data_IF_265060085642
#
_entry.id   IF_265060085642
#
_cell.length_a   1.000
_cell.length_b   1.000
_cell.length_c   1.000
_cell.angle_alpha   90.00
_cell.angle_beta   90.00
_cell.angle_gamma   90.00
#
_symmetry.space_group_name_H-M   'P 1'
#
loop_
_entity.id
_entity.type
_entity.pdbx_description
1 polymer ?
#
# COMPACT_ATOMS: atom_id res chain seq x y z
N UNK A 1 -20.42 4.48 7.84
CA UNK A 1 -19.27 5.49 7.52
C UNK A 1 -18.89 5.78 6.52
N UNK A 2 -18.86 6.96 6.10
CA UNK A 2 -18.05 7.26 4.84
C UNK A 2 -16.69 7.09 4.36
N UNK A 3 -16.34 6.58 3.16
CA UNK A 3 -14.73 6.01 2.71
C UNK A 3 -13.94 6.94 2.34
N UNK A 4 -14.04 7.77 3.15
CA UNK A 4 -12.90 8.93 3.38
C UNK A 4 -11.75 8.79 3.15
N UNK A 5 -11.34 7.90 4.10
CA UNK A 5 -10.21 7.02 4.20
C UNK A 5 -8.99 6.91 2.82
N UNK A 6 -8.10 7.04 2.55
CA UNK A 6 -6.93 6.42 1.30
C UNK A 6 -6.45 5.84 2.19
N UNK A 7 -5.98 4.37 1.63
CA UNK A 7 -5.19 3.42 2.12
C UNK A 7 -4.33 2.78 0.62
N UNK A 8 -3.42 2.43 1.57
CA UNK A 8 -1.96 1.63 0.74
C UNK A 8 -1.67 0.57 1.31
N UNK A 9 -2.16 -0.49 0.51
CA UNK A 9 -1.95 -1.76 0.20
C UNK A 9 -0.28 -2.33 -0.29
N UNK A 10 0.31 -2.77 0.49
CA UNK A 10 1.96 -2.85 0.29
C UNK A 10 1.69 -4.40 0.37
N UNK A 11 2.47 -4.96 -1.00
CA UNK A 11 2.25 -6.42 -1.42
C UNK A 11 1.17 -6.94 -1.42
N UNK A 12 0.42 -6.16 -2.68
CA UNK A 12 -1.56 -6.46 -2.70
C UNK A 12 -1.91 -7.37 -3.24
N UNK A 13 -1.23 -8.44 -4.10
CA UNK A 13 -1.30 -9.82 -4.37
C UNK A 13 -2.10 -9.46 -5.73
N UNK A 14 -3.44 -10.08 -5.56
CA UNK A 14 -4.43 -10.13 -6.51
C UNK A 14 -5.44 -9.21 -5.96
N UNK A 15 -5.26 -8.12 -5.09
CA UNK A 15 -5.82 -6.61 -4.61
C UNK A 15 -7.29 -6.98 -3.95
N UNK A 16 -6.99 -8.03 -2.95
CA UNK A 16 -8.39 -8.47 -2.70
C UNK A 16 -9.02 -7.53 -1.30
N UNK A 17 -8.34 -6.81 -1.18
CA UNK A 17 -8.36 -5.52 -0.17
C UNK A 17 -8.83 -4.51 -1.08
N UNK A 18 -8.03 -3.96 -2.48
CA UNK A 18 -9.22 -3.07 -3.04
C UNK A 18 -10.51 -3.15 -3.58
N UNK A 19 -10.70 -5.08 -3.74
CA UNK A 19 -11.93 -5.43 -4.06
C UNK A 19 -12.83 -5.40 -2.86
N UNK A 20 -12.83 -5.13 -2.07
CA UNK A 20 -13.42 -5.79 -0.86
C UNK A 20 -13.98 -4.21 0.11
N UNK A 21 -13.64 -3.25 -0.51
CA UNK A 21 -13.62 -1.80 0.42
C UNK A 21 -14.02 -1.40 -0.33
N UNK A 22 -14.92 0.25 -0.55
CA UNK A 22 -14.97 1.40 -0.73
C UNK A 22 -14.19 2.70 -0.77
N UNK A 23 -13.26 2.25 -0.02
CA UNK A 23 -12.28 3.07 -0.04
C UNK A 23 -11.23 3.29 -1.06
N UNK A 24 -10.74 4.22 -1.30
CA UNK A 24 -9.56 4.42 -2.36
C UNK A 24 -8.28 3.67 -1.84
N UNK A 25 -8.48 2.50 -3.20
CA UNK A 25 -6.60 1.53 -2.54
C UNK A 25 -5.65 1.91 -3.59
N UNK A 26 -4.78 1.94 -3.20
CA UNK A 26 -3.41 2.31 -4.40
C UNK A 26 -2.88 0.59 -3.95
N UNK A 27 -2.41 -0.45 -4.70
CA UNK A 27 -2.39 -1.77 -4.72
C UNK A 27 -0.83 -1.22 -5.11
N UNK A 28 0.01 -1.96 -4.15
CA UNK A 28 1.45 -2.03 -4.74
C UNK A 28 1.87 -3.56 -4.83
N UNK A 29 2.52 -4.14 -5.34
CA UNK A 29 2.87 -5.40 -5.56
C UNK A 29 4.45 -5.18 -6.69
N UNK A 30 5.36 -6.60 -6.51
CA UNK A 30 6.03 -6.68 -8.04
C UNK A 30 5.57 -7.11 -8.98
N UNK A 31 4.54 -8.09 -8.93
CA UNK A 31 4.12 -9.16 -10.07
C UNK A 31 2.23 -8.19 -10.10
N UNK A 32 2.07 -8.03 -10.87
CA UNK A 32 0.78 -7.60 -11.45
C UNK A 32 -0.46 -8.81 -11.55
N UNK A 33 -0.75 -9.39 -10.69
CA UNK A 33 -1.84 -10.11 -10.97
C UNK A 33 -3.19 -9.87 -10.60
N UNK A 34 -3.49 -8.47 -10.80
CA UNK A 34 -4.39 -7.54 -10.89
C UNK A 34 -4.29 -6.00 -11.88
N UNK A 35 -5.04 -5.94 -12.97
CA UNK A 35 -5.17 -4.92 -13.32
C UNK A 35 -4.82 -3.11 -12.32
N UNK A 36 -5.60 -3.39 -11.26
CA UNK A 36 -4.89 -2.38 -10.04
C UNK A 36 -4.00 -2.55 -9.11
N UNK A 37 -3.09 -3.26 -9.65
CA UNK A 37 -1.69 -2.95 -8.93
C UNK A 37 -1.15 -2.20 -10.09
N UNK A 38 0.06 -1.33 -9.38
CA UNK A 38 0.70 -0.74 -9.70
C UNK A 38 2.14 -1.38 -9.19
N UNK A 39 2.82 -1.66 -10.29
CA UNK A 39 3.94 -2.30 -10.27
C UNK A 39 5.27 -1.61 -9.73
N UNK A 40 5.56 -2.16 -8.83
CA UNK A 40 7.22 -1.51 -7.96
C UNK A 40 7.38 -2.21 -6.86
N UNK A 41 8.74 -1.53 -6.15
CA UNK A 41 9.15 -2.20 -5.16
C UNK A 41 8.10 -1.36 -4.03
N UNK A 42 8.25 -2.03 -2.67
CA UNK A 42 7.06 -1.62 -1.70
C UNK A 42 7.86 -0.79 -0.90
N UNK A 43 9.24 -0.87 -1.02
CA UNK A 43 10.10 -0.16 -0.20
C UNK A 43 10.29 1.12 -0.79
N UNK A 44 9.69 1.80 -2.40
CA UNK A 44 9.69 2.79 -3.13
C UNK A 44 8.34 2.87 -3.61
N UNK A 45 7.44 3.31 -3.35
CA UNK A 45 5.77 3.29 -3.96
C UNK A 45 6.22 5.37 -4.43
N UNK A 46 5.05 4.81 -5.74
CA UNK A 46 4.97 6.37 -6.52
C UNK A 46 4.04 7.16 -5.90
N UNK A 47 4.30 7.29 -4.51
CA UNK A 47 3.24 8.52 -3.96
C UNK A 47 3.71 9.22 -3.30
N UNK A 48 3.24 10.51 -3.09
CA UNK A 48 3.56 11.46 -2.16
C UNK A 48 4.01 11.28 -0.94
N UNK A 49 4.46 11.94 -0.38
CA UNK A 49 4.81 12.33 1.68
C UNK A 49 3.46 12.35 2.06
N UNK A 50 2.95 11.85 2.89
CA UNK A 50 2.12 12.08 3.80
C UNK A 50 0.47 11.97 3.11
N UNK A 51 0.06 11.28 2.49
CA UNK A 51 -0.57 11.41 1.21
C UNK A 51 -1.77 9.90 1.59
N UNK A 52 -1.87 9.32 2.34
CA UNK A 52 -2.71 7.89 2.39
C UNK A 52 -2.75 8.39 3.90
N UNK A 53 -3.94 7.71 4.29
CA UNK A 53 -4.57 7.50 6.06
C UNK A 53 -3.93 6.07 6.53
N UNK A 54 -4.30 4.91 5.72
CA UNK A 54 -3.78 3.49 6.40
C UNK A 54 -2.62 3.46 5.53
N UNK A 55 -1.99 2.62 6.10
CA UNK A 55 -0.92 1.58 5.03
C UNK A 55 -1.23 0.08 6.06
N UNK A 56 -1.27 -0.86 4.80
CA UNK A 56 -1.76 -1.98 5.22
C UNK A 56 -0.97 -3.29 4.60
N UNK A 57 -0.27 -3.48 5.17
CA UNK A 57 0.79 -5.10 5.42
C UNK A 57 0.18 -6.34 5.58
N UNK A 58 -0.74 -7.03 4.79
CA UNK A 58 -1.01 -8.34 4.86
C UNK A 58 -1.02 -8.87 4.70
N UNK A 59 0.36 -9.95 5.13
CA UNK A 59 1.45 -11.13 5.22
C UNK A 59 2.64 -10.71 3.61
N UNK A 60 2.67 -9.59 3.90
CA UNK A 60 3.28 -8.66 2.43
C UNK A 60 5.36 -8.40 3.19
N UNK A 61 5.49 -8.88 4.24
CA UNK A 61 6.56 -8.48 4.72
C UNK A 61 7.74 -9.50 4.67
N UNK A 62 8.31 -9.92 3.54
CA UNK A 62 8.55 -11.44 3.08
C UNK A 62 10.14 -10.94 3.12
N UNK A 63 10.55 -9.48 2.99
CA UNK A 63 12.18 -8.84 2.84
C UNK A 63 13.17 -9.23 3.89
N UNK A 64 14.03 -9.06 3.57
CA UNK A 64 15.28 -8.47 5.06
C UNK A 64 15.08 -7.06 5.02
N UNK A 65 14.93 -6.04 3.84
CA UNK A 65 15.07 -4.99 4.29
C UNK A 65 13.77 -4.50 4.68
N UNK A 66 13.45 -4.98 6.25
CA UNK A 66 11.80 -4.32 6.78
C UNK A 66 12.32 -3.10 7.25
N UNK A 67 13.17 -1.87 7.74
CA UNK A 67 13.80 -1.14 8.02
C UNK A 67 13.26 0.08 6.76
N UNK A 68 13.54 -0.09 5.30
CA UNK A 68 13.40 0.74 4.69
C UNK A 68 11.66 0.54 3.94
N UNK A 69 11.34 -0.87 4.21
CA UNK A 69 9.81 -1.14 3.56
C UNK A 69 9.10 -0.32 4.85
N UNK A 70 9.24 -0.11 6.11
CA UNK A 70 8.86 0.41 7.25
C UNK A 70 8.50 2.25 7.36
N UNK A 71 9.44 2.42 6.80
CA UNK A 71 10.48 4.25 6.47
C UNK A 71 9.28 4.60 5.43
N UNK A 72 9.24 3.51 4.24
CA UNK A 72 8.48 4.59 3.38
C UNK A 72 6.79 4.05 3.36
N UNK A 73 6.58 3.10 4.20
CA UNK A 73 4.61 3.38 4.70
C UNK A 73 4.83 4.70 5.54
N UNK A 74 5.37 4.57 6.69
CA UNK A 74 5.54 5.63 6.87
C UNK A 74 5.87 7.37 6.45
N UNK A 75 6.53 7.35 5.70
CA UNK A 75 6.68 8.49 5.06
C UNK A 75 5.38 8.76 4.54
N UNK A 76 5.44 7.79 4.02
CA UNK A 76 3.55 8.07 2.57
C UNK A 76 2.36 8.31 3.78
N UNK A 77 2.21 7.63 5.38
CA UNK A 77 1.30 8.18 5.86
C UNK A 77 1.07 9.89 6.42
N UNK A 78 0.03 9.51 6.56
CA UNK A 78 -0.19 11.29 7.33
C UNK A 78 0.21 11.24 8.80
N UNK A 79 0.37 12.16 9.47
CA UNK A 79 0.84 12.16 10.98
C UNK A 79 -0.66 11.95 11.55
N UNK A 80 -0.93 10.89 12.68
CA UNK A 80 -2.23 10.66 13.19
C UNK A 80 -2.23 11.50 14.32
#
# INVERSE_FOLDING_TARGET
>A
RPASLVVADFGCGDCKIANSVRNKVHSFDLVPLSPLVTVCDMAKVPLAAESVDVAVFCLALMGTNLQEILEEANRVLKQG
#
